data_IF_880717912712
#
_entry.id   IF_880717912712
#
_cell.length_a   1.000
_cell.length_b   1.000
_cell.length_c   1.000
_cell.angle_alpha   90.00
_cell.angle_beta   90.00
_cell.angle_gamma   90.00
#
_symmetry.space_group_name_H-M   'P 1'
#
loop_
_entity.id
_entity.type
_entity.pdbx_description
1 polymer ?
#
# COMPACT_ATOMS: atom_id res chain seq x y z
N UNK A 1 -2.64 40.88 14.73
CA UNK A 1 -3.13 41.00 13.90
C UNK A 1 -1.84 40.76 12.74
N UNK A 2 -2.09 39.81 12.13
CA UNK A 2 -1.74 39.78 10.61
C UNK A 2 -0.64 40.12 10.05
N UNK A 3 0.02 39.34 9.54
CA UNK A 3 0.29 38.19 8.49
C UNK A 3 1.15 38.84 7.30
N UNK A 4 2.41 38.31 7.28
CA UNK A 4 3.52 38.38 5.81
C UNK A 4 3.09 37.23 4.49
N UNK A 5 2.91 37.93 3.51
CA UNK A 5 2.87 36.64 2.84
C UNK A 5 4.32 36.18 2.07
N UNK A 6 4.71 34.79 1.74
CA UNK A 6 5.81 34.69 0.55
C UNK A 6 5.16 33.78 0.05
N UNK A 7 4.78 34.57 -1.56
CA UNK A 7 4.85 33.23 -2.46
C UNK A 7 6.43 33.29 -2.57
N UNK A 8 6.70 32.23 -3.37
CA UNK A 8 7.52 31.65 -4.31
C UNK A 8 6.67 30.47 -5.68
N UNK A 9 6.80 30.75 -6.48
CA UNK A 9 6.28 29.71 -8.02
C UNK A 9 7.46 29.32 -8.16
N UNK A 10 7.50 27.83 -8.48
CA UNK A 10 8.49 27.20 -9.29
C UNK A 10 7.99 25.97 -9.28
N UNK A 11 7.19 25.96 -10.98
CA UNK A 11 6.79 24.31 -11.83
C UNK A 11 7.41 24.50 -12.86
N UNK A 12 8.01 23.53 -13.53
CA UNK A 12 7.23 22.42 -13.80
C UNK A 12 7.32 21.03 -14.32
N UNK A 13 6.77 19.95 -13.87
CA UNK A 13 6.11 18.93 -13.93
C UNK A 13 5.25 18.74 -13.06
N UNK A 14 3.64 19.00 -13.65
CA UNK A 14 2.84 18.30 -12.85
C UNK A 14 2.31 17.16 -13.91
N UNK A 15 2.80 16.11 -13.01
CA UNK A 15 1.73 14.68 -13.34
C UNK A 15 0.58 15.34 -12.33
N UNK A 16 -0.73 14.45 -13.25
CA UNK A 16 -1.76 15.28 -12.68
C UNK A 16 -2.21 14.14 -11.96
N UNK A 17 -1.54 14.22 -10.75
CA UNK A 17 -2.22 13.37 -9.02
C UNK A 17 -3.58 14.05 -9.40
N UNK A 18 -4.62 13.57 -9.73
CA UNK A 18 -5.85 13.51 -9.45
C UNK A 18 -6.17 13.42 -7.83
N UNK A 19 -6.03 14.51 -6.94
CA UNK A 19 -6.69 14.93 -5.71
C UNK A 19 -7.61 13.99 -5.13
N UNK A 20 -7.72 12.69 -5.01
CA UNK A 20 -8.28 11.75 -4.48
C UNK A 20 -8.16 11.75 -2.80
N UNK A 21 -6.48 12.38 -2.96
CA UNK A 21 -6.33 12.72 -0.88
C UNK A 21 -6.30 14.72 -0.57
N UNK A 22 -7.28 14.60 0.48
CA UNK A 22 -7.42 16.07 0.89
C UNK A 22 -7.01 15.64 2.09
N UNK A 23 -5.86 16.23 2.68
CA UNK A 23 -5.16 16.36 3.89
C UNK A 23 -5.28 17.62 4.44
N UNK A 24 -6.14 18.10 5.59
CA UNK A 24 -6.47 17.05 6.96
C UNK A 24 -7.54 16.75 6.12
N UNK A 25 -7.98 15.51 7.06
CA UNK A 25 -9.25 14.61 6.37
C UNK A 25 -10.66 15.89 6.53
N UNK A 26 -11.60 15.82 5.52
CA UNK A 26 -12.40 16.88 6.28
C UNK A 26 -13.50 16.93 6.81
N UNK A 27 -13.50 15.33 7.57
CA UNK A 27 -13.49 15.22 9.46
C UNK A 27 -12.83 14.21 9.94
N UNK A 28 -12.46 13.68 11.32
CA UNK A 28 -11.63 13.14 11.81
C UNK A 28 -10.24 13.78 12.34
N UNK A 29 -9.27 12.72 12.59
CA UNK A 29 -7.96 12.21 13.17
C UNK A 29 -7.51 13.70 13.59
N UNK A 30 -8.17 13.86 15.49
CA UNK A 30 -7.11 14.57 15.82
C UNK A 30 -5.97 14.29 16.50
N UNK A 31 -4.72 15.31 16.22
CA UNK A 31 -3.42 14.19 17.12
C UNK A 31 -3.86 15.02 18.50
N UNK A 32 -3.78 14.49 19.85
CA UNK A 32 -3.32 14.47 21.20
C UNK A 32 -2.35 15.48 21.09
N UNK A 33 -2.11 16.39 22.21
CA UNK A 33 -1.25 17.24 22.38
C UNK A 33 0.49 17.07 22.60
N UNK A 34 0.65 15.88 22.57
CA UNK A 34 1.44 14.84 22.79
C UNK A 34 1.69 13.78 22.00
N UNK A 35 2.91 13.15 21.88
CA UNK A 35 3.40 12.02 21.30
C UNK A 35 4.51 10.85 21.70
N UNK A 36 4.48 9.84 21.81
CA UNK A 36 5.84 8.82 21.68
C UNK A 36 6.45 8.93 20.65
N UNK A 37 7.77 8.84 20.95
CA UNK A 37 8.96 8.19 20.46
C UNK A 37 10.01 7.60 20.83
N UNK A 38 9.88 6.54 20.80
CA UNK A 38 11.39 5.97 22.12
C UNK A 38 11.46 5.45 23.01
N UNK A 39 10.10 5.64 23.42
CA UNK A 39 9.50 5.30 25.14
C UNK A 39 9.19 7.00 25.85
N UNK A 40 9.55 7.79 25.05
CA UNK A 40 9.78 9.23 25.78
C UNK A 40 8.43 9.78 25.29
N UNK A 41 7.56 10.68 25.94
CA UNK A 41 6.70 11.67 25.72
C UNK A 41 6.95 13.04 24.76
N UNK A 42 6.78 13.47 23.81
CA UNK A 42 7.08 14.87 23.36
C UNK A 42 5.82 15.60 23.17
N UNK A 43 5.81 16.86 23.52
CA UNK A 43 4.76 18.02 23.39
C UNK A 43 5.23 18.94 22.30
N UNK A 44 4.71 18.83 21.00
CA UNK A 44 5.18 19.52 20.05
C UNK A 44 3.77 20.07 18.92
N UNK A 45 4.04 21.34 18.37
CA UNK A 45 3.53 21.99 17.71
C UNK A 45 3.42 21.66 16.15
N UNK A 46 4.22 20.82 15.60
CA UNK A 46 4.60 20.85 14.41
C UNK A 46 4.50 18.69 14.16
N UNK A 47 3.45 18.08 14.89
CA UNK A 47 3.37 16.54 15.13
C UNK A 47 3.73 16.06 13.17
N UNK A 48 3.21 16.43 12.50
CA UNK A 48 3.10 16.05 11.22
C UNK A 48 4.25 15.52 10.94
N UNK A 49 5.53 16.53 11.21
CA UNK A 49 7.26 16.25 10.80
C UNK A 49 7.31 14.94 11.22
N UNK A 50 6.67 14.43 12.55
CA UNK A 50 7.27 13.12 12.93
C UNK A 50 6.46 11.99 12.62
N UNK A 51 5.75 12.03 11.96
CA UNK A 51 4.77 10.82 11.09
C UNK A 51 6.26 10.18 9.99
N UNK A 52 6.02 8.86 10.28
CA UNK A 52 6.19 8.14 9.08
C UNK A 52 5.11 8.00 8.03
N UNK A 53 5.39 8.67 7.27
CA UNK A 53 4.12 8.19 6.47
C UNK A 53 3.75 9.90 5.27
N UNK A 54 2.97 9.70 4.53
CA UNK A 54 1.88 10.88 4.15
C UNK A 54 1.21 11.00 4.74
N UNK A 55 0.62 12.09 5.53
CA UNK A 55 -0.34 12.75 6.20
C UNK A 55 -1.58 12.42 5.35
N UNK A 56 -1.72 12.09 4.45
CA UNK A 56 -2.55 12.15 3.33
C UNK A 56 -3.55 10.42 3.49
N UNK A 57 -2.10 9.39 4.11
CA UNK A 57 -2.34 8.29 4.49
C UNK A 57 -3.19 7.83 5.76
N UNK A 58 -3.83 9.24 6.68
CA UNK A 58 -4.39 9.21 7.62
C UNK A 58 -6.18 8.97 7.64
N UNK A 59 -6.10 9.64 6.07
CA UNK A 59 -7.67 9.69 5.96
C UNK A 59 -7.81 8.32 5.13
N UNK A 60 -7.04 7.26 4.88
CA UNK A 60 -7.56 5.56 5.16
C UNK A 60 -7.37 5.14 6.63
N UNK A 61 -7.48 5.27 7.68
CA UNK A 61 -7.26 4.79 8.64
C UNK A 61 -8.32 4.95 9.24
N UNK A 62 -8.85 4.26 10.50
CA UNK A 62 -9.71 4.71 11.34
C UNK A 62 -9.84 5.59 11.57
N UNK A 63 -10.81 6.52 11.85
CA UNK A 63 -10.95 7.89 12.53
C UNK A 63 -11.09 7.61 14.28
N UNK A 64 -11.72 6.32 14.05
CA UNK A 64 -12.01 6.31 15.67
C UNK A 64 -10.76 5.47 16.24
N UNK A 65 -10.51 6.06 17.69
CA UNK A 65 -9.44 5.85 18.08
C UNK A 65 -9.79 4.20 18.78
N UNK A 66 -9.08 3.77 17.80
CA UNK A 66 -8.32 2.11 18.63
C UNK A 66 -7.87 1.96 19.44
N UNK A 67 -8.30 1.03 20.38
CA UNK A 67 -8.01 0.45 21.36
C UNK A 67 -6.68 -0.12 21.04
N UNK A 68 -6.51 0.24 20.99
CA UNK A 68 -4.29 -0.74 20.67
C UNK A 68 -3.55 -0.17 21.34
N UNK A 69 -3.80 -1.04 22.61
CA UNK A 69 -2.94 -0.99 23.81
C UNK A 69 -1.48 -1.56 23.45
N UNK A 70 -0.29 -0.12 22.92
CA UNK A 70 0.82 -0.61 22.42
C UNK A 70 1.56 -0.74 23.57
N UNK A 71 2.12 -2.31 23.98
CA UNK A 71 2.60 -3.17 24.55
C UNK A 71 3.68 -2.01 25.67
N UNK A 72 3.66 -1.02 26.62
CA UNK A 72 4.65 -0.26 27.24
C UNK A 72 5.05 -0.62 27.98
N UNK A 73 6.26 -0.95 27.50
CA UNK A 73 7.66 -1.89 28.53
C UNK A 73 7.54 -2.89 28.67
N UNK A 74 7.31 -3.84 27.23
CA UNK A 74 8.00 -5.25 27.42
C UNK A 74 9.25 -4.91 26.34
N UNK A 75 10.11 -5.44 27.06
CA UNK A 75 11.89 -5.61 26.06
C UNK A 75 11.10 -5.84 25.05
N UNK A 76 12.04 -5.57 24.10
CA UNK A 76 11.96 -6.31 22.44
C UNK A 76 12.21 -7.88 22.52
N UNK A 77 11.36 -8.60 22.81
CA UNK A 77 11.30 -10.24 22.91
C UNK A 77 11.05 -10.00 21.47
N UNK A 78 11.31 -11.06 20.54
CA UNK A 78 11.32 -11.59 19.68
C UNK A 78 9.65 -11.01 18.60
N UNK A 79 9.63 -10.76 17.53
CA UNK A 79 8.52 -9.97 16.56
C UNK A 79 7.42 -10.84 16.65
N UNK A 80 5.97 -10.91 16.78
CA UNK A 80 5.38 -12.04 16.69
C UNK A 80 4.87 -11.76 15.23
N UNK A 81 4.78 -12.66 14.24
CA UNK A 81 4.53 -12.57 12.77
C UNK A 81 2.88 -12.38 12.87
N UNK A 82 2.61 -11.14 12.17
CA UNK A 82 0.89 -10.69 11.73
C UNK A 82 0.72 -11.83 10.80
N UNK A 83 -0.47 -12.89 10.59
CA UNK A 83 -1.03 -13.80 10.26
C UNK A 83 -2.25 -13.03 9.21
N UNK A 84 -2.02 -12.44 7.96
CA UNK A 84 -2.99 -12.39 6.76
C UNK A 84 -3.75 -13.65 6.28
N UNK A 85 -5.00 -14.05 6.77
CA UNK A 85 -5.66 -15.71 5.84
C UNK A 85 -5.77 -14.92 4.52
N UNK A 86 -6.22 -13.97 4.35
CA UNK A 86 -6.32 -13.56 2.32
C UNK A 86 -5.26 -12.47 2.15
N UNK A 87 -4.90 -12.94 1.07
CA UNK A 87 -3.91 -12.22 -0.08
C UNK A 87 -4.88 -11.91 -1.19
N UNK A 88 -4.71 -10.67 -1.36
CA UNK A 88 -4.77 -10.52 -3.21
C UNK A 88 -3.42 -9.86 -3.93
N UNK A 89 -2.63 -10.18 -4.80
CA UNK A 89 -1.29 -10.70 -5.73
C UNK A 89 -1.60 -9.18 -6.44
N UNK A 90 -1.33 -7.99 -5.56
CA UNK A 90 -1.51 -6.56 -6.44
C UNK A 90 -0.56 -6.22 -7.77
N UNK A 91 0.91 -7.73 -7.80
CA UNK A 91 1.58 -7.20 -9.16
C UNK A 91 0.72 -8.05 -10.41
N UNK A 92 -0.74 -8.76 -10.14
CA UNK A 92 -1.16 -9.73 -10.87
C UNK A 92 -2.31 -8.94 -11.34
N UNK A 93 -2.57 -8.32 -10.66
CA UNK A 93 -4.00 -6.86 -10.97
C UNK A 93 -4.03 -7.14 -12.34
N UNK A 94 -4.83 -6.63 -13.23
CA UNK A 94 -5.11 -6.40 -14.83
C UNK A 94 -6.56 -6.10 -14.76
N UNK A 95 -6.61 -5.34 -16.48
CA UNK A 95 -7.56 -5.50 -16.94
C UNK A 95 -7.41 -6.35 -18.07
N UNK A 96 -8.17 -6.63 -18.41
CA UNK A 96 -8.74 -8.17 -19.29
C UNK A 96 -9.56 -7.52 -20.37
N UNK A 97 -9.26 -8.14 -21.59
CA UNK A 97 -10.00 -7.08 -22.70
C UNK A 97 -11.53 -8.12 -23.12
N UNK A 98 -13.03 -7.57 -22.54
CA UNK A 98 -13.88 -8.52 -22.76
C UNK A 98 -14.04 -9.48 -24.44
N UNK A 99 -14.17 -10.42 -24.29
CA UNK A 99 -14.03 -11.34 -25.58
C UNK A 99 -15.70 -10.89 -26.44
N UNK A 100 -15.92 -9.30 -27.18
CA UNK A 100 -17.25 -9.21 -28.12
C UNK A 100 -17.11 -10.21 -29.29
N UNK A 101 -17.80 -11.90 -28.75
CA UNK A 101 -17.97 -12.94 -29.65
C UNK A 101 -19.27 -12.15 -30.52
N UNK A 102 -19.22 -11.60 -32.09
CA UNK A 102 -19.62 -11.32 -33.06
C UNK A 102 -20.41 -9.45 -32.58
N UNK A 103 -19.85 -9.05 -33.04
CA UNK A 103 -19.72 -7.49 -33.60
C UNK A 103 -18.68 -6.67 -33.13
N UNK A 104 -18.25 -5.67 -33.92
CA UNK A 104 -17.02 -4.87 -33.73
C UNK A 104 -17.86 -4.01 -32.68
N UNK A 105 -18.08 -4.10 -31.42
CA UNK A 105 -18.59 -3.10 -30.48
C UNK A 105 -17.61 -1.70 -30.86
N UNK A 106 -18.24 -0.16 -30.94
CA UNK A 106 -16.96 0.51 -31.05
C UNK A 106 -16.28 1.25 -29.96
N UNK A 107 -15.95 0.27 -28.66
CA UNK A 107 -15.43 0.48 -27.76
C UNK A 107 -15.00 -0.92 -26.61
N UNK A 108 -13.76 -0.89 -26.53
CA UNK A 108 -12.99 -1.87 -25.71
C UNK A 108 -13.90 -1.86 -24.57
N UNK A 109 -14.13 -2.93 -24.41
CA UNK A 109 -14.97 -3.14 -22.32
C UNK A 109 -13.88 -3.86 -21.58
N UNK A 110 -13.63 -3.66 -20.58
CA UNK A 110 -12.73 -4.81 -19.45
C UNK A 110 -13.17 -5.30 -18.89
N UNK A 111 -12.56 -6.50 -18.26
CA UNK A 111 -13.24 -6.99 -16.88
C UNK A 111 -11.83 -6.59 -15.72
N UNK A 112 -12.38 -7.21 -14.21
CA UNK A 112 -10.95 -7.18 -13.59
C UNK A 112 -10.64 -9.11 -13.59
N UNK A 113 -9.07 -8.92 -13.42
CA UNK A 113 -8.48 -11.03 -13.40
C UNK A 113 -7.17 -10.18 -12.33
N UNK A 114 -7.12 -11.00 -11.23
CA UNK A 114 -6.22 -11.05 -9.87
C UNK A 114 -6.18 -11.98 -9.58
N UNK A 115 -4.66 -12.84 -8.68
CA UNK A 115 -4.74 -13.66 -8.25
C UNK A 115 -4.85 -13.97 -7.32
N UNK A 116 -5.32 -14.70 -6.40
CA UNK A 116 -5.53 -14.48 -4.83
C UNK A 116 -4.83 -16.28 -3.98
N UNK A 117 -4.49 -15.86 -2.75
CA UNK A 117 -3.79 -17.06 -2.12
C UNK A 117 -5.10 -16.82 -0.60
N UNK A 118 -5.60 -17.97 -0.35
CA UNK A 118 -6.35 -17.75 0.85
C UNK A 118 -6.20 -19.41 1.79
N UNK A 119 -5.96 -19.01 3.01
CA UNK A 119 -5.91 -20.01 3.82
C UNK A 119 -7.69 -20.66 4.34
N UNK A 120 -8.50 -19.52 4.44
CA UNK A 120 -9.48 -19.79 4.77
C UNK A 120 -10.85 -19.57 3.38
N UNK A 121 -11.67 -19.78 4.06
CA UNK A 121 -13.26 -19.59 2.72
C UNK A 121 -12.94 -18.15 2.69
N UNK A 122 -13.41 -17.60 1.90
CA UNK A 122 -13.45 -15.86 1.35
C UNK A 122 -14.32 -15.07 0.01
N UNK A 123 -14.52 -14.13 0.41
CA UNK A 123 -15.06 -13.77 -0.73
C UNK A 123 -14.26 -12.35 -1.16
N UNK A 124 -14.58 -12.20 -2.74
CA UNK A 124 -13.19 -11.35 -3.42
C UNK A 124 -14.62 -10.42 -4.41
N UNK A 125 -14.49 -9.18 -3.87
CA UNK A 125 -15.86 -8.59 -4.26
C UNK A 125 -15.22 -7.10 -5.61
N UNK A 126 -15.80 -6.41 -7.01
CA UNK A 126 -14.85 -5.68 -7.15
C UNK A 126 -16.30 -4.40 -7.36
N UNK A 127 -15.88 -3.42 -6.85
CA UNK A 127 -16.63 -2.16 -6.78
C UNK A 127 -16.31 -1.10 -7.42
N UNK A 128 -16.86 -0.15 -8.00
CA UNK A 128 -16.72 1.00 -9.03
C UNK A 128 -17.34 2.16 -7.85
N UNK A 129 -16.25 3.31 -7.80
CA UNK A 129 -16.87 4.73 -6.89
C UNK A 129 -17.02 4.58 -6.12
N UNK A 130 -16.17 4.12 -5.22
CA UNK A 130 -16.39 3.59 -3.38
C UNK A 130 -15.54 4.80 -2.74
N UNK A 131 -16.54 4.92 -1.62
CA UNK A 131 -15.98 5.07 -0.51
C UNK A 131 -15.46 3.91 0.22
N UNK A 132 -14.37 4.19 1.08
CA UNK A 132 -14.19 3.46 2.17
C UNK A 132 -14.23 4.07 3.99
N UNK A 133 -15.02 3.07 4.66
CA UNK A 133 -15.24 3.68 5.92
C UNK A 133 -15.22 2.66 6.77
N UNK A 134 -15.37 2.38 8.04
CA UNK A 134 -14.82 2.02 9.13
C UNK A 134 -16.02 1.15 9.79
N UNK A 135 -16.69 0.12 10.28
CA UNK A 135 -17.65 -0.01 11.11
C UNK A 135 -16.85 -1.16 11.83
N UNK A 136 -16.57 0.20 13.55
CA UNK A 136 -15.71 -0.86 14.38
C UNK A 136 -14.37 -1.33 13.81
N UNK A 137 -14.08 -2.39 13.51
CA UNK A 137 -13.12 -3.51 13.49
C UNK A 137 -12.77 -3.71 11.87
N UNK A 138 -14.09 -3.84 11.56
CA UNK A 138 -14.44 -4.15 9.79
C UNK A 138 -14.26 -2.85 8.37
N UNK A 139 -13.78 -3.46 7.74
CA UNK A 139 -13.41 -2.42 6.16
C UNK A 139 -14.84 -2.86 5.73
N UNK A 140 -15.47 -1.55 5.37
CA UNK A 140 -16.97 -1.42 4.75
C UNK A 140 -16.44 -0.80 3.25
N UNK A 141 -17.40 -0.64 2.13
CA UNK A 141 -16.76 -0.44 0.89
C UNK A 141 -18.66 0.48 1.22
N UNK A 142 -18.62 1.53 0.49
CA UNK A 142 -19.74 2.45 0.29
C UNK A 142 -20.03 2.28 -1.23
N UNK A 143 -20.71 2.28 -2.17
CA UNK A 143 -20.72 2.27 -3.62
C UNK A 143 -21.47 4.17 -3.58
N UNK A 144 -21.04 5.21 -4.46
CA UNK A 144 -21.32 6.51 -4.61
C UNK A 144 -21.89 6.85 -6.07
N UNK A 145 -21.66 6.22 -6.98
CA UNK A 145 -22.33 5.87 -8.31
C UNK A 145 -23.84 5.05 -8.35
N UNK A 146 -24.69 5.94 -8.76
CA UNK A 146 -26.41 5.26 -9.14
C UNK A 146 -26.34 4.13 -10.35
N UNK A 147 -25.76 4.77 -11.22
CA UNK A 147 -25.48 3.05 -12.22
C UNK A 147 -24.47 1.74 -11.51
N UNK A 148 -23.90 2.12 -10.43
CA UNK A 148 -23.00 1.19 -10.07
C UNK A 148 -23.41 0.76 -8.31
N UNK A 149 -24.39 0.84 -8.05
CA UNK A 149 -24.98 0.37 -6.44
C UNK A 149 -24.25 -0.29 -5.96
N UNK A 150 -23.71 -1.47 -6.41
CA UNK A 150 -23.53 -2.70 -5.71
C UNK A 150 -21.98 -3.58 -6.44
N UNK A 151 -21.58 -4.39 -5.68
CA UNK A 151 -20.13 -5.27 -5.99
C UNK A 151 -20.98 -6.47 -6.74
N UNK A 152 -19.81 -6.76 -8.01
CA UNK A 152 -19.97 -8.39 -8.59
C UNK A 152 -18.77 -8.77 -7.26
N UNK A 153 -19.51 -10.23 -7.04
CA UNK A 153 -18.75 -11.43 -5.82
C UNK A 153 -18.49 -12.70 -6.38
N UNK A 154 -17.79 -13.18 -5.63
CA UNK A 154 -17.25 -14.35 -5.95
C UNK A 154 -16.47 -15.12 -5.13
N UNK A 155 -17.05 -16.79 -4.59
CA UNK A 155 -16.37 -16.91 -3.32
C UNK A 155 -15.00 -18.03 -3.50
N UNK A 156 -14.46 -18.14 -2.88
CA UNK A 156 -13.26 -19.16 -3.19
C UNK A 156 -13.41 -19.94 -1.68
N UNK A 157 -13.38 -21.47 -2.36
CA UNK A 157 -12.79 -21.89 -1.01
C UNK A 157 -10.74 -21.96 -0.87
N UNK A 158 -10.41 -21.94 0.66
CA UNK A 158 -9.06 -22.63 0.99
C UNK A 158 -8.36 -22.76 -0.12
N UNK A 159 -7.42 -22.05 -0.70
CA UNK A 159 -6.58 -22.18 -1.19
C UNK A 159 -5.47 -21.36 -2.19
N UNK A 160 -4.56 -21.86 -2.69
CA UNK A 160 -3.08 -20.51 -3.06
C UNK A 160 -3.44 -20.35 -4.47
N UNK A 161 -3.26 -19.41 -5.30
CA UNK A 161 -2.89 -19.03 -6.77
C UNK A 161 -4.23 -19.50 -7.33
N UNK A 162 -5.31 -19.08 -7.04
CA UNK A 162 -6.45 -19.04 -7.18
C UNK A 162 -6.72 -17.64 -8.39
N UNK A 163 -7.13 -18.28 -9.29
CA UNK A 163 -7.76 -16.80 -10.65
C UNK A 163 -8.85 -16.61 -10.08
N UNK A 164 -9.24 -15.24 -10.12
CA UNK A 164 -10.21 -14.49 -9.97
C UNK A 164 -10.22 -13.54 -10.90
N UNK A 165 -11.72 -13.54 -11.98
CA UNK A 165 -11.93 -13.04 -13.06
C UNK A 165 -13.30 -12.77 -13.24
N UNK A 166 -13.50 -11.24 -12.68
CA UNK A 166 -14.96 -10.40 -12.76
C UNK A 166 -15.55 -10.05 -13.96
N UNK A 167 -15.63 -11.43 -14.67
CA UNK A 167 -16.47 -11.22 -15.99
C UNK A 167 -18.09 -10.83 -16.48
N UNK A 168 -18.15 -10.80 -15.14
CA UNK A 168 -20.22 -10.23 -14.81
C UNK A 168 -20.22 -8.78 -15.00
N UNK A 169 -18.84 -7.87 -14.67
CA UNK A 169 -18.28 -6.43 -14.61
C UNK A 169 -17.77 -6.12 -15.50
N UNK A 170 -18.38 -5.96 -16.86
CA UNK A 170 -17.82 -5.62 -18.10
C UNK A 170 -17.75 -3.93 -17.62
N UNK A 171 -16.41 -3.22 -17.99
CA UNK A 171 -16.63 -2.12 -17.99
C UNK A 171 -16.03 -1.16 -19.13
N UNK A 172 -16.07 -0.10 -19.31
CA UNK A 172 -15.27 1.38 -20.19
C UNK A 172 -14.55 1.95 -19.58
N UNK A 173 -13.27 1.87 -18.94
CA UNK A 173 -12.65 2.99 -18.34
C UNK A 173 -12.90 4.26 -18.56
N UNK A 174 -13.28 5.14 -19.70
CA UNK A 174 -13.86 6.17 -19.99
C UNK A 174 -14.73 6.25 -18.95
N UNK A 175 -15.38 5.45 -17.76
CA UNK A 175 -16.68 6.29 -17.25
C UNK A 175 -16.07 6.77 -16.12
N UNK A 176 -14.75 6.24 -15.75
CA UNK A 176 -14.15 7.10 -14.66
C UNK A 176 -13.78 8.67 -14.98
N UNK A 177 -13.48 9.05 -16.12
CA UNK A 177 -13.38 10.13 -16.88
C UNK A 177 -14.84 11.11 -16.70
N UNK A 178 -15.70 10.43 -17.12
CA UNK A 178 -17.23 10.40 -16.83
C UNK A 178 -18.09 11.08 -15.94
N UNK A 179 -17.53 9.98 -14.61
CA UNK A 179 -18.26 10.21 -13.28
C UNK A 179 -17.19 10.92 -12.24
N UNK A 180 -16.17 11.65 -13.02
CA UNK A 180 -15.12 12.61 -12.05
C UNK A 180 -15.91 13.54 -11.56
N UNK A 181 -16.95 14.42 -12.13
CA UNK A 181 -18.05 15.35 -11.02
C UNK A 181 -18.38 14.68 -10.23
N UNK A 182 -19.02 14.21 -10.64
CA UNK A 182 -20.33 12.95 -9.24
C UNK A 182 -19.61 12.54 -8.57
N UNK A 183 -18.32 11.66 -8.95
CA UNK A 183 -17.56 11.56 -7.55
C UNK A 183 -16.34 11.54 -6.93
N UNK A 184 -15.78 12.78 -7.03
CA UNK A 184 -14.37 13.40 -6.55
C UNK A 184 -14.27 12.92 -5.40
N UNK A 185 -15.03 12.23 -4.41
CA UNK A 185 -14.24 11.88 -3.23
C UNK A 185 -13.93 10.31 -3.22
N UNK A 186 -14.52 9.94 -4.30
CA UNK A 186 -14.32 8.34 -4.74
C UNK A 186 -13.52 7.84 -4.64
N UNK A 187 -13.19 6.30 -4.76
CA UNK A 187 -11.90 5.85 -5.68
C UNK A 187 -12.67 4.96 -6.74
N UNK A 188 -11.84 5.14 -7.96
CA UNK A 188 -12.71 4.87 -9.46
C UNK A 188 -12.68 3.28 -9.34
N UNK A 189 -11.99 2.50 -8.31
CA UNK A 189 -12.18 1.00 -8.52
C UNK A 189 -11.82 0.24 -7.39
N UNK A 190 -12.33 -0.65 -6.54
CA UNK A 190 -11.69 -1.58 -5.92
C UNK A 190 -11.76 -2.64 -5.82
N UNK A 191 -10.97 -3.37 -5.10
CA UNK A 191 -11.26 -5.29 -5.32
C UNK A 191 -10.91 -5.82 -3.80
N UNK A 192 -11.83 -6.00 -3.26
CA UNK A 192 -12.30 -6.38 -1.43
C UNK A 192 -12.33 -7.71 -1.37
N UNK A 193 -11.48 -8.55 -0.69
CA UNK A 193 -11.13 -9.56 -0.05
C UNK A 193 -11.25 -10.24 1.41
N UNK A 194 -12.31 -10.67 2.06
CA UNK A 194 -12.50 -10.91 2.70
C UNK A 194 -12.83 -12.18 3.20
N UNK A 195 -12.36 -12.69 4.30
CA UNK A 195 -12.57 -13.97 5.03
C UNK A 195 -13.68 -14.03 5.34
N UNK A 196 -14.63 -15.55 5.78
CA UNK A 196 -15.72 -15.82 5.26
C UNK A 196 -15.82 -16.65 6.89
N UNK A 197 -14.56 -16.85 7.63
CA UNK A 197 -14.54 -17.41 8.98
C UNK A 197 -14.95 -16.23 9.98
N UNK A 198 -15.84 -16.89 11.10
CA UNK A 198 -16.30 -15.90 12.41
C UNK A 198 -15.28 -15.84 13.33
N UNK A 199 -14.66 -14.70 13.38
CA UNK A 199 -13.91 -14.10 14.05
C UNK A 199 -13.73 -12.49 13.98
N UNK A 200 -12.63 -12.15 14.44
CA UNK A 200 -12.06 -11.11 13.92
C UNK A 200 -11.89 -10.42 12.63
N UNK A 201 -12.01 -9.34 11.82
CA UNK A 201 -11.81 -9.51 10.87
C UNK A 201 -10.36 -9.67 9.90
N UNK A 202 -10.53 -10.05 8.78
CA UNK A 202 -9.24 -10.46 8.43
C UNK A 202 -10.09 -10.12 7.06
N UNK A 203 -9.47 -8.69 6.31
CA UNK A 203 -9.70 -8.42 4.83
C UNK A 203 -8.69 -7.70 4.03
N UNK A 204 -8.46 -7.75 3.09
CA UNK A 204 -7.45 -6.89 1.73
C UNK A 204 -8.39 -6.11 0.81
N UNK A 205 -8.10 -4.76 0.83
CA UNK A 205 -8.60 -3.97 -0.28
C UNK A 205 -7.31 -3.76 -1.06
N UNK A 206 -7.39 -3.46 -1.89
CA UNK A 206 -6.93 -2.59 -3.35
C UNK A 206 -7.55 -1.83 -3.59
N UNK A 207 -7.28 -0.64 -3.65
CA UNK A 207 -8.08 0.96 -3.95
C UNK A 207 -6.79 0.56 -5.52
N UNK A 208 -7.53 0.82 -6.99
CA UNK A 208 -6.63 0.78 -7.71
C UNK A 208 -7.84 1.99 -8.70
N UNK A 209 -6.59 2.53 -9.85
CA UNK A 209 -7.23 3.25 -11.12
C UNK A 209 -6.90 2.50 -12.54
N UNK A 210 -7.19 2.90 -13.59
CA UNK A 210 -7.62 2.87 -14.95
C UNK A 210 -6.31 3.64 -15.72
N UNK A 211 -5.19 3.91 -15.82
CA UNK A 211 -4.33 4.47 -16.66
C UNK A 211 -4.34 4.17 -18.53
N UNK A 212 -4.29 5.19 -18.82
CA UNK A 212 -4.67 4.82 -20.32
C UNK A 212 -3.05 4.51 -20.83
N UNK A 213 -2.97 3.92 -22.07
CA UNK A 213 -1.38 3.56 -22.22
C UNK A 213 -1.60 4.20 -23.53
N UNK A 214 -0.47 4.84 -23.71
CA UNK A 214 -0.08 5.84 -24.60
C UNK A 214 -0.41 5.12 -26.17
N UNK A 215 -0.20 3.78 -26.56
CA UNK A 215 -0.68 2.94 -27.58
C UNK A 215 -1.72 2.39 -27.59
N UNK A 216 -2.90 2.35 -28.50
CA UNK A 216 -4.29 1.27 -28.86
C UNK A 216 -4.74 1.59 -27.98
N UNK A 217 -5.32 2.62 -27.25
CA UNK A 217 -6.90 3.08 -26.79
C UNK A 217 -6.81 1.75 -25.40
N UNK A 218 -5.23 1.02 -25.36
CA UNK A 218 -5.27 -0.01 -24.08
C UNK A 218 -5.26 0.71 -23.01
N UNK A 219 -6.18 0.56 -21.34
CA UNK A 219 -5.79 0.52 -20.13
C UNK A 219 -5.39 -0.28 -19.56
N UNK A 220 -4.57 -0.24 -18.51
CA UNK A 220 -3.94 -0.60 -17.50
C UNK A 220 -4.53 -0.58 -16.36
N UNK A 221 -4.77 -1.75 -15.43
CA UNK A 221 -5.13 -1.49 -13.64
C UNK A 221 -3.51 -0.60 -13.05
N UNK A 222 -4.01 0.32 -11.97
CA UNK A 222 -2.99 0.37 -11.27
C UNK A 222 -3.17 0.25 -9.86
N UNK A 223 -2.55 -0.30 -8.94
CA UNK A 223 -3.13 -0.23 -7.68
C UNK A 223 -2.29 0.77 -6.83
N UNK A 224 -3.30 1.42 -6.87
CA UNK A 224 -2.83 2.90 -6.09
C UNK A 224 -2.98 2.57 -3.93
N UNK A 225 -2.87 1.57 -3.93
CA UNK A 225 -2.76 1.40 -2.18
C UNK A 225 -3.55 0.14 -2.09
N UNK A 226 -3.02 -0.25 -0.88
CA UNK A 226 -3.54 -1.24 -0.42
C UNK A 226 -3.43 -1.40 1.20
N UNK A 227 -4.70 -2.33 1.39
CA UNK A 227 -4.86 -2.45 3.17
C UNK A 227 -5.12 -3.07 3.68
N UNK A 228 -4.88 -3.53 4.67
CA UNK A 228 -5.02 -5.22 4.77
C UNK A 228 -5.21 -5.39 6.54
N UNK A 229 -6.66 -5.50 6.90
CA UNK A 229 -7.06 -5.66 8.12
C UNK A 229 -6.88 -7.12 8.77
N UNK A 230 -5.95 -6.80 9.44
CA UNK A 230 -5.58 -8.20 10.63
C UNK A 230 -5.80 -8.13 12.09
N UNK A 231 -6.54 -9.41 12.36
CA UNK A 231 -7.31 -8.78 13.78
C UNK A 231 -8.25 -7.36 13.95
N UNK A 232 -8.79 -7.33 13.18
CA UNK A 232 -9.47 -6.11 12.86
C UNK A 232 -8.10 -4.98 13.27
N UNK A 233 -7.28 -4.96 12.84
CA UNK A 233 -6.47 -3.81 13.10
C UNK A 233 -5.96 -3.46 11.16
N UNK A 234 -6.60 -2.35 11.21
CA UNK A 234 -6.19 -1.67 10.17
C UNK A 234 -4.81 -1.53 9.85
N UNK A 235 -4.26 -2.16 8.53
CA UNK A 235 -2.70 -1.49 8.05
C UNK A 235 -2.41 -1.32 6.69
N UNK A 236 -2.33 0.12 6.72
CA UNK A 236 -1.37 0.32 5.50
C UNK A 236 -0.46 -0.50 4.68
N UNK A 237 -0.10 -0.99 3.71
CA UNK A 237 0.74 -1.91 3.26
C UNK A 237 1.72 -0.76 2.16
N UNK A 238 2.90 -0.55 2.65
CA UNK A 238 3.71 -0.38 1.77
C UNK A 238 5.12 -1.61 1.31
N UNK A 239 5.59 -1.50 -0.27
CA UNK A 239 6.79 -1.73 -0.46
C UNK A 239 7.51 -1.59 0.18
N UNK A 240 8.98 -2.64 0.12
CA UNK A 240 10.04 -1.93 0.81
C UNK A 240 11.14 -1.90 -0.43
N UNK A 241 11.60 -1.21 -1.12
CA UNK A 241 12.90 -1.26 -1.94
C UNK A 241 14.28 -1.77 -2.36
N UNK A 242 14.65 -2.68 -2.71
CA UNK A 242 15.99 -3.31 -2.03
C UNK A 242 15.68 -4.43 -1.42
N UNK A 243 14.29 -5.15 -1.61
CA UNK A 243 14.05 -6.56 -0.81
C UNK A 243 14.58 -7.50 -2.35
N UNK A 244 15.07 -8.01 -3.26
CA UNK A 244 14.66 -9.46 -3.58
C UNK A 244 14.58 -10.26 -2.90
N UNK A 245 13.44 -11.03 -4.34
CA UNK A 245 12.68 -12.28 -3.68
C UNK A 245 14.13 -13.21 -3.73
N UNK A 246 14.49 -13.56 -2.57
CA UNK A 246 15.25 -15.21 -1.90
C UNK A 246 14.57 -16.13 -2.36
N UNK A 247 13.56 -16.37 -3.70
CA UNK A 247 13.08 -18.14 -3.61
C UNK A 247 14.18 -18.73 -3.35
N UNK A 248 14.22 -19.68 -2.34
CA UNK A 248 14.84 -20.78 -1.92
C UNK A 248 15.70 -20.29 -0.85
N UNK A 249 15.84 -20.85 0.23
CA UNK A 249 16.88 -21.67 0.93
C UNK A 249 17.18 -20.74 2.67
N UNK A 250 16.76 -21.77 3.80
CA UNK A 250 16.81 -20.94 4.81
C UNK A 250 18.33 -21.25 5.88
N UNK A 251 18.81 -20.50 6.71
CA UNK A 251 20.49 -21.29 7.49
C UNK A 251 19.81 -22.37 7.79
N UNK A 252 21.46 -22.76 7.23
CA UNK A 252 22.05 -23.88 8.05
C UNK A 252 22.18 -25.19 6.85
N UNK A 253 23.22 -25.46 6.05
CA UNK A 253 24.49 -26.68 6.07
C UNK A 253 25.43 -26.56 5.03
N UNK A 254 26.49 -26.72 5.71
CA UNK A 254 27.33 -26.86 4.62
C UNK A 254 27.65 -28.44 3.81
N UNK A 255 26.81 -28.62 2.57
CA UNK A 255 27.98 -29.41 1.71
C UNK A 255 27.87 -29.18 0.08
N UNK A 256 29.08 -29.45 -0.04
CA UNK A 256 29.33 -29.54 -0.97
C UNK A 256 28.91 -30.19 -2.69
N UNK A 257 29.19 -29.65 -4.10
CA UNK A 257 29.24 -29.91 -4.83
C UNK A 257 27.94 -29.72 -6.32
N UNK A 258 28.22 -29.77 -7.11
CA UNK A 258 29.06 -28.32 -8.30
C UNK A 258 28.06 -28.06 -9.35
N UNK A 259 28.05 -26.97 -9.93
CA UNK A 259 28.19 -26.44 -11.04
C UNK A 259 27.49 -26.70 -12.26
N UNK A 260 26.06 -26.06 -12.53
CA UNK A 260 26.23 -25.27 -14.00
C UNK A 260 24.58 -24.90 -13.98
N UNK A 261 25.07 -23.62 -14.92
CA UNK A 261 23.93 -22.34 -15.33
C UNK A 261 23.11 -21.50 -14.95
N UNK A 262 24.16 -20.27 -14.87
CA UNK A 262 22.88 -18.75 -14.98
C UNK A 262 21.90 -18.42 -14.16
N UNK A 263 22.45 -18.44 -13.20
CA UNK A 263 21.39 -16.91 -12.07
C UNK A 263 22.95 -16.17 -11.97
N UNK A 264 23.01 -14.77 -12.56
CA UNK A 264 23.82 -13.72 -12.72
C UNK A 264 23.11 -12.89 -11.44
N UNK A 265 23.30 -13.32 -10.32
CA UNK A 265 22.78 -12.30 -9.16
C UNK A 265 24.37 -12.13 -8.50
N UNK A 266 24.88 -10.92 -8.75
CA UNK A 266 25.96 -10.97 -8.49
C UNK A 266 25.82 -10.91 -6.77
N UNK A 267 26.76 -11.30 -5.91
CA UNK A 267 26.80 -11.55 -3.95
C UNK A 267 26.75 -10.01 -3.93
N UNK A 268 26.76 -9.16 -4.66
CA UNK A 268 27.31 -8.05 -3.97
C UNK A 268 25.37 -7.20 -3.56
N UNK A 269 24.77 -7.28 -4.59
CA UNK A 269 22.90 -6.89 -4.76
C UNK A 269 22.60 -7.54 -3.14
N UNK A 270 23.36 -8.27 -2.11
CA UNK A 270 22.41 -8.23 -1.08
C UNK A 270 23.15 -7.52 -0.03
N UNK A 271 24.29 -7.32 0.03
CA UNK A 271 24.77 -6.58 1.27
C UNK A 271 24.91 -5.36 1.29
N UNK A 272 25.07 -4.85 2.62
CA UNK A 272 25.40 -3.34 3.28
C UNK A 272 25.55 -2.68 2.04
N UNK A 273 25.32 -1.71 1.19
CA UNK A 273 25.82 -0.79 0.07
C UNK A 273 27.38 0.27 1.29
N UNK A 274 27.07 0.42 2.60
CA UNK A 274 28.28 1.06 3.00
C UNK A 274 29.57 0.64 3.24
N UNK A 275 29.41 -0.66 4.17
CA UNK A 275 30.79 -2.00 4.56
C UNK A 275 30.60 -3.19 3.10
N UNK A 276 30.04 -3.29 2.34
CA UNK A 276 30.31 -4.46 1.26
C UNK A 276 30.15 -5.78 2.05
N UNK A 277 29.95 -6.45 3.23
CA UNK A 277 30.22 -6.98 4.20
C UNK A 277 29.36 -7.59 4.86
N UNK A 278 28.19 -7.42 5.36
CA UNK A 278 27.19 -7.53 5.84
C UNK A 278 25.80 -7.48 5.05
N UNK A 279 24.74 -8.46 5.19
CA UNK A 279 23.31 -8.22 5.12
C UNK A 279 22.74 -7.24 4.91
N UNK A 280 21.57 -6.72 4.02
CA UNK A 280 20.53 -5.50 4.41
C UNK A 280 19.93 -6.27 5.17
N UNK A 281 19.92 -5.15 6.87
CA UNK A 281 18.89 -5.91 7.53
C UNK A 281 18.09 -4.14 7.88
N UNK A 282 18.30 -3.28 7.58
CA UNK A 282 18.03 -2.22 8.38
C UNK A 282 16.92 -1.29 6.96
N UNK A 283 16.21 -0.79 6.64
CA UNK A 283 15.10 -0.03 6.06
C UNK A 283 15.24 1.40 7.06
N UNK A 284 15.77 1.94 5.80
CA UNK A 284 15.80 3.93 6.02
C UNK A 284 14.41 3.94 5.84
N UNK A 285 13.60 4.82 6.89
CA UNK A 285 12.74 5.83 6.83
C UNK A 285 12.68 7.07 6.66
N UNK A 286 12.26 8.05 5.70
CA UNK A 286 11.13 7.78 5.05
C UNK A 286 10.90 7.09 3.56
N UNK A 287 12.23 6.64 3.45
CA UNK A 287 12.33 6.77 1.92
C UNK A 287 12.16 5.14 1.13
N UNK A 288 12.18 4.20 2.33
CA UNK A 288 11.51 2.73 2.57
C UNK A 288 12.56 2.24 1.53
N UNK A 289 14.24 1.88 1.68
CA UNK A 289 15.44 1.69 1.40
C UNK A 289 15.63 0.47 1.97
N UNK A 290 16.23 -0.53 1.59
CA UNK A 290 16.50 -1.58 2.52
C UNK A 290 17.82 -1.76 1.84
N UNK A 291 19.06 -1.01 2.12
CA UNK A 291 20.05 -0.98 2.08
C UNK A 291 21.07 -0.85 3.08
N UNK A 292 21.47 -0.97 4.70
CA UNK A 292 22.33 -0.94 5.28
C UNK A 292 21.99 -1.85 5.93
N UNK A 293 23.12 -2.29 6.34
CA UNK A 293 22.93 -3.52 7.65
C UNK A 293 22.99 -2.13 9.26
N UNK A 294 22.91 -3.17 9.87
CA UNK A 294 22.44 -2.51 11.31
C UNK A 294 23.60 -1.39 12.05
N UNK A 295 24.59 -2.12 12.04
CA UNK A 295 25.91 -1.49 12.29
C UNK A 295 26.21 -0.13 12.05
N UNK A 296 26.06 -0.13 9.97
CA UNK A 296 26.03 0.98 9.78
C UNK A 296 25.21 2.01 9.49
N UNK A 297 24.27 1.42 9.78
CA UNK A 297 22.96 2.76 10.08
C UNK A 297 22.99 3.08 11.23
N UNK A 298 23.66 2.34 12.22
CA UNK A 298 23.47 2.99 13.39
C UNK A 298 24.91 4.32 13.42
N UNK A 299 25.71 3.59 13.10
CA UNK A 299 27.14 4.97 12.25
C UNK A 299 26.14 6.19 12.16
N UNK A 300 25.32 5.98 11.28
CA UNK A 300 25.16 7.14 10.20
C UNK A 300 24.41 7.82 10.99
N UNK A 301 23.67 7.36 11.96
CA UNK A 301 22.25 7.98 12.62
C UNK A 301 23.39 8.51 13.89
N UNK A 302 24.65 8.62 14.06
CA UNK A 302 24.98 9.16 15.46
C UNK A 302 25.88 10.16 14.49
N UNK A 303 26.40 10.20 13.55
CA UNK A 303 27.13 11.32 12.66
C UNK A 303 25.96 12.13 12.51
N UNK A 304 24.71 11.97 11.90
CA UNK A 304 23.50 12.97 12.05
C UNK A 304 23.29 13.80 12.76
N UNK A 305 23.28 12.96 14.15
CA UNK A 305 23.10 13.60 15.33
C UNK A 305 23.78 14.80 15.75
N UNK A 306 25.08 14.66 15.41
CA UNK A 306 25.95 15.70 15.56
C UNK A 306 25.55 17.43 15.02
N UNK A 307 24.64 16.94 14.06
CA UNK A 307 24.44 18.32 13.05
C UNK A 307 23.37 18.99 13.83
N UNK A 308 22.93 20.47 14.74
CA UNK A 308 22.04 20.68 14.95
C UNK A 308 20.83 21.15 14.09
N UNK A 309 20.81 20.83 12.99
CA UNK A 309 20.32 21.37 12.23
C UNK A 309 19.32 20.53 11.03
N UNK A 310 18.40 19.48 11.52
CA UNK A 310 18.36 18.15 10.96
C UNK A 310 16.82 18.58 10.26
N UNK A 311 16.83 19.84 9.53
CA UNK A 311 16.15 19.96 8.34
C UNK A 311 16.01 19.56 7.15
N UNK A 312 17.42 19.28 6.60
CA UNK A 312 17.53 19.84 4.87
C UNK A 312 18.29 18.50 4.13
N UNK A 313 18.81 17.46 4.84
CA UNK A 313 19.19 16.46 4.23
C UNK A 313 18.84 15.21 3.45
N UNK A 314 17.63 14.77 3.68
CA UNK A 314 17.05 13.60 3.27
C UNK A 314 17.01 13.68 1.70
N UNK A 315 16.89 14.86 0.98
CA UNK A 315 16.66 14.68 -0.36
C UNK A 315 18.11 14.53 -1.65
N UNK A 316 18.77 14.73 -0.56
CA UNK A 316 20.29 13.93 -1.63
C UNK A 316 20.99 13.09 -1.25
N UNK A 317 20.72 12.00 -0.59
CA UNK A 317 21.17 10.83 -0.94
C UNK A 317 21.25 9.74 -1.90
N UNK A 318 20.01 9.88 -2.45
CA UNK A 318 19.10 9.13 -3.29
C UNK A 318 19.15 9.29 -5.00
N UNK A 319 20.46 10.47 -5.29
CA UNK A 319 20.72 10.51 -7.11
C UNK A 319 21.76 10.34 -7.15
#
# INVERSE_FOLDING_TARGET
HMGSLLSTSSSPRAQTEQSWATFPPKTGVLFTGHFYLGGDKFESVARESFIFGEPADLQFVNSQPLPYQLPVGRPAGHSRPLQAVVSLRKETARFVKADSGAEPLPHQSFHVELVLDCLVDCEVSVWLFVRQSFNGQRLVLEAQHPLYPGPERQRFSRGLGWVFSCTELTLRPTVFDDASDSCQDAFPLAVLCESLESGPANQQLLLCSAERLAADSAYSLKVLKQITVIDGLPLVVHDIYGISDREGGGSGSQAAAPAAADSLMDPGDADCVVCMVKARDTVILPCRHLCLCDSCADSLRYQASCCRSAERRSARCCS
#
